data_IF_189240167665
#
_entry.id   IF_189240167665
#
_cell.length_a   1.000
_cell.length_b   1.000
_cell.length_c   1.000
_cell.angle_alpha   90.00
_cell.angle_beta   90.00
_cell.angle_gamma   90.00
#
_symmetry.space_group_name_H-M   'P 1'
#
loop_
_entity.id
_entity.type
_entity.pdbx_description
1 polymer ?
#
# COMPACT_ATOMS: atom_id res chain seq x y z
N UNK A 1 21.67 13.49 12.28
CA UNK A 1 21.43 12.88 11.01
C UNK A 1 20.00 13.18 11.14
N UNK A 2 19.76 14.12 9.75
CA UNK A 2 19.30 14.49 9.38
C UNK A 2 17.48 13.48 9.40
N UNK A 3 16.87 14.13 10.40
CA UNK A 3 15.38 13.32 9.79
C UNK A 3 14.50 13.61 8.92
N UNK A 4 14.55 12.46 7.77
CA UNK A 4 13.23 12.85 6.75
C UNK A 4 11.67 12.36 7.74
N UNK A 5 11.32 13.77 7.43
CA UNK A 5 9.93 13.81 8.04
C UNK A 5 8.90 12.63 7.47
N UNK A 6 8.59 12.70 6.18
CA UNK A 6 8.24 11.40 5.86
C UNK A 6 8.35 9.96 6.24
N UNK A 7 9.50 9.88 6.94
CA UNK A 7 9.81 8.74 7.45
C UNK A 7 9.17 8.21 8.60
N UNK A 8 8.49 9.08 9.21
CA UNK A 8 7.85 8.60 10.90
C UNK A 8 7.22 7.70 10.63
N UNK A 9 6.81 6.64 11.45
CA UNK A 9 6.21 5.91 11.34
C UNK A 9 4.68 6.32 11.68
N UNK A 10 4.77 7.86 12.74
CA UNK A 10 3.72 7.76 12.92
C UNK A 10 2.77 8.73 12.12
N UNK A 11 3.44 9.43 11.60
CA UNK A 11 2.51 10.28 10.38
C UNK A 11 2.30 9.46 9.04
N UNK A 12 1.12 10.65 8.77
CA UNK A 12 0.60 9.69 7.01
C UNK A 12 1.43 10.61 6.47
N UNK A 13 1.92 9.88 5.58
CA UNK A 13 2.55 9.86 4.38
C UNK A 13 1.83 9.85 3.19
N UNK A 14 1.23 10.71 2.46
CA UNK A 14 0.86 10.82 1.21
C UNK A 14 1.57 11.00 -0.56
N UNK A 15 1.46 9.28 -1.01
CA UNK A 15 1.79 9.66 -2.60
C UNK A 15 0.89 10.15 -3.57
N UNK A 16 1.39 10.55 -4.88
CA UNK A 16 0.37 11.15 -6.02
C UNK A 16 0.55 10.29 -6.91
N UNK A 17 -1.16 10.19 -7.00
CA UNK A 17 -1.90 9.32 -8.16
C UNK A 17 -2.22 10.85 -9.18
N UNK A 18 -2.13 9.53 -10.67
CA UNK A 18 -2.59 10.76 -11.37
C UNK A 18 -3.98 10.16 -12.11
N UNK A 19 -5.22 11.15 -12.05
CA UNK A 19 -6.23 10.86 -11.93
C UNK A 19 -7.12 10.61 -13.83
N UNK A 20 -6.01 10.83 -14.55
CA UNK A 20 -6.75 10.93 -16.14
C UNK A 20 -7.96 11.84 -16.75
N UNK A 21 -8.27 12.76 -15.42
CA UNK A 21 -9.40 13.81 -15.50
C UNK A 21 -11.19 12.73 -15.65
N UNK A 22 -10.52 11.66 -15.01
CA UNK A 22 -12.24 11.18 -14.56
C UNK A 22 -12.65 11.47 -13.12
N UNK A 23 -14.02 10.72 -12.61
CA UNK A 23 -14.73 10.76 -11.19
C UNK A 23 -14.56 10.04 -10.66
N UNK A 24 -14.04 8.29 -11.74
CA UNK A 24 -13.49 7.29 -10.98
C UNK A 24 -12.05 6.46 -11.16
N UNK A 25 -11.70 6.01 -10.20
CA UNK A 25 -10.69 5.72 -9.86
C UNK A 25 -10.07 4.60 -10.64
N UNK A 26 -11.05 3.72 -11.50
CA UNK A 26 -10.94 2.68 -12.51
C UNK A 26 -8.99 3.10 -12.95
N UNK A 27 -9.08 4.34 -13.76
CA UNK A 27 -8.19 4.27 -14.59
C UNK A 27 -6.68 5.15 -14.33
N UNK A 28 -6.87 5.56 -12.69
CA UNK A 28 -6.21 6.22 -11.86
C UNK A 28 -4.93 5.72 -11.89
N UNK A 29 -3.37 5.71 -12.15
CA UNK A 29 -2.36 5.02 -11.88
C UNK A 29 -1.27 6.25 -10.83
N UNK A 30 -0.20 5.58 -10.26
CA UNK A 30 0.82 6.18 -9.27
C UNK A 30 1.27 7.35 -10.43
N UNK A 31 1.75 7.92 -9.08
CA UNK A 31 2.32 9.22 -10.65
C UNK A 31 3.86 9.04 -10.88
N UNK A 32 4.44 8.59 -12.02
CA UNK A 32 5.56 7.95 -12.13
C UNK A 32 6.80 8.77 -10.93
N UNK A 33 6.95 10.01 -10.68
CA UNK A 33 7.84 10.94 -9.92
C UNK A 33 7.46 10.24 -8.16
N UNK A 34 6.39 9.85 -8.25
CA UNK A 34 6.14 9.93 -6.44
C UNK A 34 7.05 8.56 -5.62
N UNK A 35 8.03 9.21 -4.89
CA UNK A 35 8.85 8.10 -4.36
C UNK A 35 8.08 7.09 -3.35
N UNK A 36 8.46 6.08 -3.07
CA UNK A 36 7.87 5.06 -2.69
C UNK A 36 8.79 4.10 -2.49
N UNK A 37 8.82 3.36 -1.15
CA UNK A 37 9.54 2.48 -0.87
C UNK A 37 9.64 1.74 0.36
N UNK A 38 10.69 1.08 1.42
CA UNK A 38 10.52 1.12 2.81
C UNK A 38 11.66 1.87 3.16
N UNK A 39 11.10 2.48 4.43
CA UNK A 39 12.22 3.17 5.71
C UNK A 39 13.90 2.27 6.06
N UNK A 40 14.20 2.76 6.78
CA UNK A 40 15.84 1.74 6.85
C UNK A 40 15.56 0.45 8.16
N UNK A 41 13.58 1.43 8.86
CA UNK A 41 13.22 0.76 9.76
C UNK A 41 12.51 -0.56 9.27
N UNK A 42 12.17 -0.72 7.99
CA UNK A 42 11.18 -1.40 7.49
C UNK A 42 9.66 -1.11 6.89
N UNK A 43 9.58 0.36 7.55
CA UNK A 43 7.96 0.95 7.12
C UNK A 43 7.55 1.07 5.60
N UNK A 44 6.45 0.70 5.15
CA UNK A 44 6.52 1.01 3.43
C UNK A 44 5.42 2.68 3.50
N UNK A 45 6.09 3.10 2.76
CA UNK A 45 5.86 4.56 2.54
C UNK A 45 5.61 4.83 1.54
N UNK A 46 4.83 5.55 0.67
CA UNK A 46 3.81 6.26 1.37
C UNK A 46 2.71 5.32 1.96
N UNK A 47 2.02 5.62 3.09
CA UNK A 47 0.90 4.80 3.25
C UNK A 47 -0.22 4.91 2.66
N UNK A 48 -0.78 6.12 1.48
CA UNK A 48 -2.05 6.30 0.95
C UNK A 48 -1.10 7.05 -0.20
N UNK A 49 -2.24 7.14 -0.94
CA UNK A 49 -1.92 8.29 -2.07
C UNK A 49 -3.46 8.83 -2.02
N UNK A 50 -3.54 9.95 -2.69
CA UNK A 50 -4.08 10.93 -3.35
C UNK A 50 -3.81 11.73 -4.28
N UNK A 51 -4.79 12.29 -5.62
CA UNK A 51 -4.74 13.36 -6.55
C UNK A 51 -3.92 14.10 -6.40
N UNK A 52 -2.88 13.97 -7.01
CA UNK A 52 -1.50 14.93 -6.91
C UNK A 52 -0.49 15.05 -8.89
N UNK A 53 -0.95 14.57 -9.31
CA UNK A 53 -1.22 14.68 -10.90
C UNK A 53 -1.68 15.75 -11.29
N UNK A 54 -1.69 16.58 -12.50
CA UNK A 54 -2.31 17.37 -13.09
C UNK A 54 -3.32 18.31 -12.17
N UNK A 55 -3.30 18.63 -11.37
CA UNK A 55 -4.07 19.17 -10.15
C UNK A 55 -4.37 20.69 -10.87
N UNK A 56 -5.48 21.65 -10.18
CA UNK A 56 -5.78 22.95 -10.27
C UNK A 56 -5.38 23.69 -9.03
N UNK A 57 -3.98 24.28 -9.13
CA UNK A 57 -4.12 24.80 -8.05
C UNK A 57 -3.98 26.74 -7.98
N UNK A 58 -4.60 27.04 -7.09
CA UNK A 58 -4.17 28.42 -7.08
C UNK A 58 -2.84 28.96 -7.40
N UNK A 59 -2.77 29.89 -8.58
CA UNK A 59 -1.48 30.75 -8.36
C UNK A 59 -1.57 32.19 -8.25
N UNK A 60 -0.75 33.09 -7.56
CA UNK A 60 -0.80 34.26 -7.60
C UNK A 60 -0.05 35.13 -9.10
N UNK A 61 -0.95 36.23 -9.72
CA UNK A 61 -0.84 36.75 -10.86
C UNK A 61 0.92 36.88 -11.49
N UNK A 62 1.01 37.36 -10.20
CA UNK A 62 2.60 37.43 -10.83
C UNK A 62 3.42 37.05 -9.79
N UNK A 63 3.24 35.53 -9.50
CA UNK A 63 3.81 34.59 -9.18
C UNK A 63 5.08 34.28 -10.10
N UNK A 64 5.98 33.90 -9.78
CA UNK A 64 7.50 33.02 -10.34
C UNK A 64 7.08 31.92 -11.27
N UNK A 65 6.48 31.50 -10.93
CA UNK A 65 5.64 29.71 -11.37
C UNK A 65 5.05 29.79 -12.23
N UNK A 66 4.19 31.35 -12.42
CA UNK A 66 3.13 31.73 -13.51
C UNK A 66 4.41 32.60 -14.34
N UNK A 67 5.21 32.89 -14.18
CA UNK A 67 5.88 33.95 -15.54
C UNK A 67 6.62 32.22 -16.15
N UNK A 68 7.21 31.47 -15.21
CA UNK A 68 8.00 30.64 -16.00
C UNK A 68 7.40 29.06 -16.68
N UNK A 69 6.05 29.19 -16.28
CA UNK A 69 5.41 27.74 -16.89
C UNK A 69 4.15 28.42 -17.42
N UNK A 70 3.87 29.80 -18.46
CA UNK A 70 2.83 30.13 -19.33
C UNK A 70 1.46 29.32 -19.40
N UNK A 71 2.58 28.40 -20.24
CA UNK A 71 1.82 27.40 -20.86
C UNK A 71 0.71 26.39 -20.29
N UNK A 72 1.02 26.37 -18.35
CA UNK A 72 0.00 25.93 -17.65
C UNK A 72 -0.91 26.76 -16.95
N UNK A 73 -0.83 27.95 -17.20
CA UNK A 73 -1.61 29.10 -16.51
C UNK A 73 -3.09 28.02 -17.14
N UNK A 74 -4.21 28.49 -16.74
CA UNK A 74 -5.62 28.28 -17.33
C UNK A 74 -6.42 29.43 -16.81
N UNK A 75 -5.49 30.71 -16.77
CA UNK A 75 -6.35 32.25 -16.70
C UNK A 75 -6.89 31.89 -15.12
N UNK A 76 -7.93 32.90 -14.47
CA UNK A 76 -8.15 33.45 -13.45
C UNK A 76 -7.54 33.31 -12.19
N UNK A 77 -6.05 33.10 -12.18
CA UNK A 77 -5.25 33.07 -10.67
C UNK A 77 -5.46 31.61 -10.88
N UNK A 78 -5.14 30.53 -11.63
CA UNK A 78 -4.88 28.85 -11.68
C UNK A 78 -3.93 28.64 -12.53
N UNK A 79 -3.95 27.32 -12.75
CA UNK A 79 -2.48 26.97 -13.43
C UNK A 79 -2.47 25.12 -12.58
N UNK A 80 -1.85 24.64 -14.08
CA UNK A 80 -1.85 23.01 -13.82
C UNK A 80 -0.71 22.61 -13.22
N UNK A 81 -0.72 22.22 -12.08
CA UNK A 81 0.61 21.67 -11.10
C UNK A 81 0.56 20.04 -10.82
N UNK A 82 1.91 19.71 -10.40
CA UNK A 82 1.97 18.35 -10.17
C UNK A 82 2.97 17.92 -8.64
N UNK A 83 2.54 17.27 -8.05
CA UNK A 83 3.54 16.69 -6.60
C UNK A 83 3.32 16.05 -5.67
N UNK A 84 3.71 15.64 -4.94
CA UNK A 84 3.23 14.66 -3.66
C UNK A 84 2.54 16.11 -2.90
N UNK A 85 3.05 17.55 -2.92
CA UNK A 85 2.27 18.35 -2.25
C UNK A 85 1.27 19.00 -2.59
N UNK A 86 0.81 18.41 -3.46
CA UNK A 86 -0.49 18.62 -3.96
C UNK A 86 -1.40 17.33 -3.52
N UNK A 87 -1.02 16.44 -3.10
CA UNK A 87 -1.67 15.16 -2.54
C UNK A 87 -1.74 15.43 -0.94
N UNK A 88 -0.48 15.85 -0.67
CA UNK A 88 -0.63 16.35 1.03
C UNK A 88 -1.80 17.23 0.83
N UNK A 89 -2.31 18.13 0.78
CA UNK A 89 -3.68 18.91 1.00
C UNK A 89 -5.19 18.01 0.87
N UNK A 90 -4.81 17.43 -0.15
CA UNK A 90 -5.91 16.44 -0.16
C UNK A 90 -6.11 15.55 0.94
N UNK A 91 -5.13 14.86 1.17
CA UNK A 91 -5.29 13.71 2.60
C UNK A 91 -5.52 14.85 4.06
N UNK A 92 -4.88 15.87 4.24
CA UNK A 92 -4.83 16.85 5.02
C UNK A 92 -6.41 17.28 5.35
N UNK A 93 -7.11 17.71 4.30
CA UNK A 93 -8.71 17.77 4.14
C UNK A 93 -9.52 16.85 4.47
N UNK A 94 -9.16 15.49 3.41
CA UNK A 94 -9.98 14.47 4.27
C UNK A 94 -9.80 14.48 5.87
N UNK A 95 -8.67 14.39 6.55
CA UNK A 95 -8.62 13.99 8.20
C UNK A 95 -8.81 15.07 8.85
N UNK A 96 -8.76 16.15 8.15
CA UNK A 96 -10.05 17.48 8.79
C UNK A 96 -10.96 17.21 8.58
N UNK A 97 -11.91 16.94 7.64
CA UNK A 97 -13.61 16.37 7.11
C UNK A 97 -13.77 14.95 8.19
N UNK A 98 -12.82 14.33 8.35
CA UNK A 98 -12.64 12.43 9.33
C UNK A 98 -12.79 13.37 10.64
N UNK A 99 -12.57 14.47 11.03
CA UNK A 99 -12.38 15.29 12.82
C UNK A 99 -13.70 16.10 12.64
N UNK A 100 -14.04 16.61 11.79
CA UNK A 100 -15.38 17.04 12.16
C UNK A 100 -16.24 16.68 12.29
N UNK A 101 -16.94 15.35 11.47
CA UNK A 101 -17.49 14.21 11.93
C UNK A 101 -17.20 13.58 12.88
N UNK A 102 -15.70 13.10 13.49
CA UNK A 102 -15.70 12.69 14.50
C UNK A 102 -14.39 13.31 15.50
N UNK A 103 -15.19 14.47 16.61
CA UNK A 103 -14.03 15.08 17.00
C UNK A 103 -13.81 14.55 18.33
N UNK A 104 -13.76 13.40 18.55
CA UNK A 104 -13.14 12.60 20.00
C UNK A 104 -12.10 11.22 19.03
N UNK A 105 -11.92 11.39 18.01
CA UNK A 105 -10.83 10.48 17.25
C UNK A 105 -9.51 11.12 17.27
N UNK A 106 -8.62 9.70 17.66
CA UNK A 106 -7.15 10.41 17.63
C UNK A 106 -6.40 10.31 16.43
N UNK A 107 -5.14 10.64 16.16
CA UNK A 107 -4.35 10.78 14.92
C UNK A 107 -4.64 9.17 14.47
N UNK A 108 -4.70 8.50 14.93
CA UNK A 108 -4.25 6.96 14.63
C UNK A 108 -5.41 6.52 14.12
N UNK A 109 -6.81 6.84 14.90
CA UNK A 109 -8.00 6.75 14.43
C UNK A 109 -8.40 7.28 13.25
N UNK A 110 -7.88 8.45 12.51
CA UNK A 110 -7.88 8.70 11.43
C UNK A 110 -7.01 8.46 10.78
N UNK A 111 -5.79 8.01 10.87
CA UNK A 111 -4.45 7.72 9.75
C UNK A 111 -5.35 6.02 9.39
N UNK A 112 -5.65 5.20 10.70
CA UNK A 112 -6.45 3.76 10.40
C UNK A 112 -7.45 3.92 9.48
N UNK A 113 -8.63 5.02 9.76
CA UNK A 113 -9.94 4.89 8.58
C UNK A 113 -9.27 5.09 7.54
N UNK A 114 -8.08 6.34 7.26
CA UNK A 114 -7.86 6.57 5.87
C UNK A 114 -7.31 5.54 5.05
N UNK A 115 -6.04 4.43 5.64
CA UNK A 115 -5.43 3.09 5.41
C UNK A 115 -6.88 1.58 5.07
N UNK A 116 -7.58 1.78 5.87
CA UNK A 116 -8.90 0.77 5.71
C UNK A 116 -9.88 1.15 4.36
N UNK A 117 -9.53 2.39 4.36
CA UNK A 117 -11.03 2.69 3.29
C UNK A 117 -10.12 2.76 2.31
N UNK A 118 -8.86 3.26 1.54
CA UNK A 118 -8.45 3.60 0.53
C UNK A 118 -8.81 2.24 -0.47
N UNK A 119 -8.63 3.07 -1.63
CA UNK A 119 -8.81 1.84 -2.81
C UNK A 119 -8.06 1.78 -3.71
N UNK A 120 -7.36 0.48 -4.55
CA UNK A 120 -6.90 0.50 -5.15
C UNK A 120 -7.58 0.72 -7.32
N UNK A 121 -6.79 0.67 -7.63
CA UNK A 121 -7.07 1.08 -9.06
C UNK A 121 -6.99 -0.07 -9.74
N UNK A 122 -8.04 -0.08 -10.84
CA UNK A 122 -7.95 -1.66 -10.86
C UNK A 122 -7.14 -2.03 -11.88
N UNK A 123 -6.48 -3.42 -12.23
CA UNK A 123 -5.33 -4.13 -12.94
C UNK A 123 -3.86 -3.38 -12.31
N UNK A 124 -3.88 -2.63 -11.09
CA UNK A 124 -2.62 -1.98 -10.35
C UNK A 124 -2.23 -3.11 -9.65
N UNK A 125 -0.97 -3.75 -9.49
CA UNK A 125 -0.29 -4.34 -8.70
C UNK A 125 -0.08 -3.20 -7.56
N UNK A 126 -0.24 -3.78 -6.23
CA UNK A 126 0.28 -2.73 -4.97
C UNK A 126 1.64 -2.90 -4.91
N UNK A 127 2.42 -1.88 -5.64
CA UNK A 127 3.45 -1.60 -6.39
C UNK A 127 4.22 -0.51 -4.74
N UNK A 128 3.56 -0.47 -3.86
CA UNK A 128 3.99 0.69 -2.81
C UNK A 128 3.91 1.83 -3.18
N UNK A 129 4.00 2.20 -4.68
CA UNK A 129 3.59 3.46 -5.22
C UNK A 129 2.31 4.28 -4.55
N UNK A 130 1.20 3.63 -4.52
CA UNK A 130 -0.07 3.97 -3.76
C UNK A 130 -0.45 3.85 -2.12
N UNK A 131 0.62 3.28 -1.61
CA UNK A 131 0.64 2.46 -0.81
C UNK A 131 -0.47 1.77 -0.87
N UNK A 132 -1.58 1.83 0.29
CA UNK A 132 -2.24 0.56 0.31
C UNK A 132 -3.60 1.07 -0.19
N UNK A 133 -3.75 2.29 -1.25
CA UNK A 133 -4.53 2.49 -2.22
C UNK A 133 -4.97 4.07 -2.20
N UNK A 134 -5.66 4.80 -3.05
CA UNK A 134 -5.95 6.02 -3.06
C UNK A 134 -7.18 6.38 -1.80
N UNK A 135 -6.83 7.32 -0.97
CA UNK A 135 -8.20 7.84 -0.23
C UNK A 135 -9.63 8.25 -0.80
N UNK A 136 -10.01 7.54 0.26
CA UNK A 136 -11.68 7.97 0.26
C UNK A 136 -12.22 8.19 0.97
N UNK A 137 -12.70 9.44 0.90
CA UNK A 137 -13.32 10.40 1.73
C UNK A 137 -14.53 9.62 2.46
N UNK A 138 -15.59 9.50 1.70
CA UNK A 138 -16.90 8.79 2.36
C UNK A 138 -17.04 7.82 3.37
N UNK A 139 -16.11 6.75 2.60
CA UNK A 139 -15.92 5.75 3.09
C UNK A 139 -15.12 5.75 4.73
N UNK A 140 -13.96 7.11 4.75
CA UNK A 140 -13.31 7.11 5.64
C UNK A 140 -13.81 7.50 7.06
N UNK A 141 -14.80 8.60 6.40
CA UNK A 141 -15.73 9.67 7.13
C UNK A 141 -16.84 8.72 7.92
N UNK A 142 -17.32 7.58 7.69
CA UNK A 142 -18.40 6.51 8.57
C UNK A 142 -17.51 5.79 8.33
N UNK A 143 -16.38 5.65 8.99
CA UNK A 143 -15.25 3.81 9.63
C UNK A 143 -15.76 3.85 10.99
N UNK A 144 -15.27 2.83 11.38
CA UNK A 144 -15.88 2.49 12.65
C UNK A 144 -15.03 2.71 13.67
N UNK A 145 -14.03 3.33 13.30
CA UNK A 145 -12.47 4.02 14.32
C UNK A 145 -11.87 3.38 14.97
N UNK A 146 -12.36 2.31 14.79
CA UNK A 146 -11.38 1.13 15.77
C UNK A 146 -9.67 0.65 15.10
N UNK A 147 -9.42 1.38 13.84
CA UNK A 147 -7.92 0.92 13.74
C UNK A 147 -7.25 1.87 13.88
N UNK A 148 -6.58 1.38 14.89
CA UNK A 148 -5.02 1.90 15.36
C UNK A 148 -3.82 1.38 14.42
N UNK A 149 -2.75 1.96 13.54
CA UNK A 149 -2.17 1.34 12.95
C UNK A 149 -0.71 1.35 13.69
N UNK A 150 -0.70 2.32 14.53
CA UNK A 150 0.47 2.47 15.06
C UNK A 150 0.36 1.75 16.69
N UNK A 151 -0.53 1.10 17.20
CA UNK A 151 -0.93 0.36 18.56
C UNK A 151 0.10 -0.17 18.77
N UNK A 152 0.92 -1.37 18.04
CA UNK A 152 2.27 -1.88 18.08
C UNK A 152 3.61 -1.08 18.21
N UNK A 153 3.62 0.13 17.96
CA UNK A 153 4.86 0.84 17.72
C UNK A 153 5.35 1.94 18.94
N UNK A 154 4.19 2.15 20.02
CA UNK A 154 3.89 2.95 21.41
C UNK A 154 4.78 2.47 21.92
N UNK A 155 5.39 0.58 22.23
CA UNK A 155 5.81 0.75 23.37
C UNK A 155 7.35 0.75 22.90
N UNK A 156 7.66 1.41 21.84
CA UNK A 156 8.85 1.97 21.09
C UNK A 156 8.79 3.51 21.11
N UNK A 157 7.99 4.32 21.87
CA UNK A 157 8.19 5.57 22.12
C UNK A 157 8.85 5.71 23.09
N UNK A 158 9.81 6.57 23.36
CA UNK A 158 10.66 7.19 24.42
C UNK A 158 10.67 9.13 24.62
N UNK A 159 11.28 9.32 25.38
CA UNK A 159 11.51 10.61 25.73
C UNK A 159 12.44 11.00 25.05
N UNK A 160 12.80 12.26 24.48
CA UNK A 160 14.36 12.72 24.22
C UNK A 160 14.74 14.04 24.83
N UNK A 161 15.81 14.29 25.09
CA UNK A 161 16.37 15.28 25.98
C UNK A 161 15.89 16.69 26.00
N UNK A 162 14.85 16.85 25.08
CA UNK A 162 13.60 18.09 25.93
C UNK A 162 12.39 17.61 26.08
N UNK A 163 12.18 16.29 26.61
CA UNK A 163 11.18 16.20 27.29
C UNK A 163 10.05 15.73 26.09
N UNK A 164 10.27 15.74 24.61
CA UNK A 164 8.93 15.43 23.55
C UNK A 164 9.58 13.82 23.67
N UNK A 165 7.88 13.43 22.78
CA UNK A 165 8.27 12.01 22.54
C UNK A 165 8.83 12.08 21.64
N UNK A 166 9.90 10.88 21.13
CA UNK A 166 10.17 10.40 19.80
C UNK A 166 10.76 8.64 19.77
N UNK A 167 10.14 7.96 18.80
CA UNK A 167 10.93 6.58 18.27
C UNK A 167 12.29 6.58 18.17
N UNK A 168 11.81 5.22 19.57
CA UNK A 168 13.19 4.55 19.17
C UNK A 168 13.33 3.43 18.26
N UNK A 169 13.74 4.49 17.61
CA UNK A 169 14.40 3.23 15.91
C UNK A 169 15.09 1.94 16.34
N UNK A 170 16.19 2.19 17.21
CA UNK A 170 16.95 1.17 17.71
C UNK A 170 16.33 -0.11 17.83
N UNK A 171 15.47 0.68 19.24
CA UNK A 171 14.64 -0.81 20.17
C UNK A 171 13.80 -1.54 19.38
N UNK A 172 13.19 -0.60 18.42
CA UNK A 172 12.48 -1.30 16.83
C UNK A 172 13.51 -2.09 16.42
N UNK A 173 13.77 -1.79 15.83
CA UNK A 173 15.53 -2.61 14.75
C UNK A 173 15.30 -4.17 15.64
N UNK A 174 15.89 -3.73 16.57
CA UNK A 174 16.08 -5.11 17.51
C UNK A 174 14.99 -6.15 17.83
N UNK A 175 14.02 -5.03 17.99
CA UNK A 175 12.75 -5.80 18.14
C UNK A 175 12.22 -7.10 16.98
N UNK A 176 12.50 -5.86 15.57
CA UNK A 176 11.97 -6.52 14.47
C UNK A 176 13.18 -7.43 13.80
N UNK A 177 14.30 -7.45 14.56
CA UNK A 177 15.15 -8.29 13.58
C UNK A 177 15.53 -10.05 14.73
N UNK A 178 15.16 -9.66 15.93
CA UNK A 178 14.60 -10.63 16.77
C UNK A 178 13.65 -11.25 16.56
N UNK A 179 11.73 -10.69 16.11
CA UNK A 179 11.27 -11.06 15.81
C UNK A 179 11.58 -11.51 14.04
N UNK A 180 12.24 -11.37 13.42
CA UNK A 180 12.54 -11.83 11.90
C UNK A 180 13.56 -13.03 11.91
N UNK A 181 13.77 -13.34 13.58
CA UNK A 181 13.95 -14.90 13.75
C UNK A 181 13.34 -15.88 12.72
N UNK A 182 12.87 -15.72 12.28
CA UNK A 182 12.02 -16.52 11.26
C UNK A 182 12.89 -17.31 10.09
N UNK A 183 14.26 -17.60 10.78
CA UNK A 183 15.17 -18.24 9.95
C UNK A 183 15.08 -19.91 10.72
N UNK A 184 14.57 -20.08 11.50
CA UNK A 184 14.26 -21.21 12.34
C UNK A 184 12.48 -21.49 13.42
N UNK A 185 11.72 -20.88 12.33
CA UNK A 185 10.51 -21.32 13.10
C UNK A 185 9.90 -22.47 11.69
N UNK A 186 10.29 -23.28 13.19
CA UNK A 186 9.48 -25.30 12.63
C UNK A 186 8.06 -25.04 12.50
N UNK A 187 7.77 -25.19 11.06
CA UNK A 187 6.48 -25.06 10.19
C UNK A 187 5.59 -26.39 10.65
N UNK A 188 5.77 -27.18 11.94
CA UNK A 188 4.78 -28.20 12.64
C UNK A 188 3.79 -27.76 13.52
N UNK A 189 3.75 -26.89 14.33
CA UNK A 189 2.82 -26.61 15.17
C UNK A 189 2.28 -24.89 15.23
N UNK A 190 1.60 -24.45 14.69
CA UNK A 190 1.12 -23.45 14.17
C UNK A 190 -0.10 -23.38 13.39
N UNK A 191 -1.30 -23.76 13.85
CA UNK A 191 -2.78 -23.99 13.81
C UNK A 191 -3.26 -22.78 12.82
N UNK A 192 -3.32 -23.14 11.49
CA UNK A 192 -3.59 -22.28 10.44
C UNK A 192 -5.30 -22.24 10.26
N UNK A 193 -5.74 -22.33 10.94
CA UNK A 193 -7.53 -22.80 11.03
C UNK A 193 -8.58 -21.54 10.97
N UNK A 194 -7.38 -20.43 11.02
CA UNK A 194 -8.50 -18.99 11.17
C UNK A 194 -7.61 -18.32 10.44
N UNK A 195 -6.69 -18.11 9.64
CA UNK A 195 -6.29 -16.98 8.38
C UNK A 195 -7.03 -17.59 7.57
N UNK A 196 -7.60 -16.51 6.63
CA UNK A 196 -8.52 -16.82 5.51
C UNK A 196 -7.89 -16.71 4.44
N UNK A 197 -6.99 -17.47 3.62
CA UNK A 197 -6.02 -17.53 2.77
C UNK A 197 -6.80 -17.34 1.33
N UNK A 198 -8.26 -16.86 1.17
CA UNK A 198 -8.90 -16.94 0.23
C UNK A 198 -8.48 -15.84 -0.88
N UNK A 199 -7.26 -15.22 -1.08
CA UNK A 199 -7.52 -14.11 -2.09
C UNK A 199 -5.53 -13.83 -2.72
N UNK A 200 -4.87 -14.57 -1.99
CA UNK A 200 -3.01 -14.95 -2.44
C UNK A 200 -3.49 -15.69 -3.87
N UNK A 201 -3.39 -14.79 -4.97
CA UNK A 201 -3.22 -15.68 -6.69
C UNK A 201 -1.92 -16.22 -6.65
N UNK A 202 -1.58 -17.91 -6.86
CA UNK A 202 -0.06 -17.61 -6.39
C UNK A 202 0.26 -18.04 -8.06
N UNK A 203 0.14 -17.54 -9.49
CA UNK A 203 -0.35 -17.97 -10.62
C UNK A 203 1.44 -17.57 -11.03
N UNK A 204 2.06 -17.15 -11.11
CA UNK A 204 3.47 -16.53 -11.77
C UNK A 204 4.47 -17.32 -10.56
N UNK A 205 4.59 -18.14 -9.59
CA UNK A 205 6.24 -18.00 -9.13
C UNK A 205 6.65 -19.26 -10.00
N UNK A 206 7.96 -19.41 -10.62
CA UNK A 206 8.39 -20.33 -11.03
C UNK A 206 9.24 -21.36 -10.54
N UNK A 207 8.96 -22.51 -10.36
CA UNK A 207 9.90 -23.51 -9.49
C UNK A 207 10.82 -24.23 -10.22
N UNK A 208 11.49 -23.31 -10.65
CA UNK A 208 12.63 -24.35 -11.36
C UNK A 208 13.97 -24.86 -11.07
N UNK A 209 14.00 -24.48 -9.55
CA UNK A 209 15.35 -24.54 -8.47
C UNK A 209 14.67 -25.57 -7.32
N UNK A 210 14.14 -26.39 -7.16
CA UNK A 210 14.44 -26.90 -5.50
C UNK A 210 14.14 -28.15 -5.61
N UNK A 211 15.36 -28.85 -5.65
CA UNK A 211 15.81 -30.29 -5.51
C UNK A 211 15.35 -30.88 -4.43
N UNK A 212 14.73 -32.15 -4.76
CA UNK A 212 13.34 -32.94 -3.81
C UNK A 212 14.40 -34.25 -3.47
N UNK A 213 15.05 -33.98 -2.60
CA UNK A 213 16.25 -35.46 -2.59
C UNK A 213 16.16 -35.01 -1.31
N UNK A 214 15.35 -35.57 -0.29
CA UNK A 214 14.89 -36.10 1.13
C UNK A 214 13.98 -36.07 1.76
N UNK A 215 12.64 -36.65 1.62
CA UNK A 215 11.71 -36.82 1.86
C UNK A 215 10.99 -37.99 1.89
N UNK A 216 11.58 -39.05 2.59
CA UNK A 216 10.93 -40.45 2.70
C UNK A 216 9.48 -40.40 3.19
N UNK A 217 8.62 -40.71 1.52
CA UNK A 217 7.02 -40.71 1.82
C UNK A 217 6.79 -42.15 2.39
N UNK A 218 6.39 -42.01 3.71
CA UNK A 218 5.95 -43.46 4.31
C UNK A 218 5.46 -43.19 5.81
N UNK A 219 4.02 -42.82 5.45
CA UNK A 219 2.24 -42.49 6.75
C UNK A 219 1.53 -41.80 6.18
N UNK A 220 1.65 -41.84 4.45
CA UNK A 220 0.52 -40.79 3.97
C UNK A 220 -0.56 -42.55 3.78
N UNK A 221 -1.70 -42.59 4.70
CA UNK A 221 -2.28 -43.45 4.49
C UNK A 221 -3.28 -43.04 3.19
N UNK A 222 -3.07 -42.66 1.70
CA UNK A 222 -4.74 -42.68 1.02
C UNK A 222 -5.45 -43.51 0.89
N UNK A 223 -6.59 -42.92 1.57
CA UNK A 223 -7.93 -43.29 2.26
C UNK A 223 -9.10 -42.50 2.06
N UNK A 224 -9.50 -41.49 1.33
CA UNK A 224 -10.90 -40.85 0.72
C UNK A 224 -10.44 -39.69 -0.03
N UNK A 225 -10.47 -39.64 -1.38
CA UNK A 225 -10.38 -38.73 -2.34
C UNK A 225 -10.43 -39.81 -3.43
N UNK A 226 -12.10 -40.18 -3.58
CA UNK A 226 -12.67 -40.82 -5.05
C UNK A 226 -12.72 -40.18 -6.17
N UNK A 227 -11.79 -40.54 -7.38
CA UNK A 227 -11.87 -39.88 -8.02
C UNK A 227 -12.99 -40.55 -9.23
N UNK A 228 -13.56 -39.87 -9.50
CA UNK A 228 -14.55 -40.24 -10.72
C UNK A 228 -14.78 -39.03 -11.59
N UNK A 229 -14.82 -38.52 -12.92
CA UNK A 229 -14.74 -39.07 -13.68
C UNK A 229 -13.17 -38.95 -14.96
N UNK A 230 -12.80 -39.41 -15.63
CA UNK A 230 -11.60 -38.89 -16.65
C UNK A 230 -12.47 -39.62 -17.97
N UNK A 231 -12.67 -39.41 -18.93
CA UNK A 231 -13.14 -39.95 -19.86
C UNK A 231 -12.09 -39.59 -21.23
N UNK A 232 -10.87 -40.16 -21.30
CA UNK A 232 -9.94 -39.68 -22.69
C UNK A 232 -10.81 -40.42 -24.05
N UNK A 233 -11.15 -40.12 -24.95
CA UNK A 233 -11.34 -40.20 -26.40
C UNK A 233 -9.87 -39.93 -27.44
N UNK A 234 -8.90 -40.24 -27.60
CA UNK A 234 -7.81 -40.55 -28.49
C UNK A 234 -8.63 -40.67 -30.10
N UNK A 235 -8.51 -39.98 -30.87
CA UNK A 235 -7.79 -40.32 -32.14
C UNK A 235 -7.03 -39.55 -32.97
N UNK A 236 -6.17 -40.50 -33.72
CA UNK A 236 -4.96 -39.93 -34.67
C UNK A 236 -5.50 -38.91 -35.74
N UNK A 237 -4.23 -37.96 -36.42
CA UNK A 237 -3.40 -38.00 -37.17
C UNK A 237 -4.14 -37.13 -38.75
N UNK A 238 -3.72 -36.28 -39.03
CA UNK A 238 -3.09 -35.90 -40.12
C UNK A 238 -3.26 -34.57 -40.80
N UNK A 239 -1.49 -34.00 -40.97
CA UNK A 239 -1.22 -33.14 -41.94
C UNK A 239 -1.84 -31.50 -42.25
N UNK A 240 -0.53 -30.87 -42.64
CA UNK A 240 -0.35 -29.46 -42.94
C UNK A 240 -0.61 -28.03 -42.41
N UNK A 241 0.26 -27.58 -43.04
CA UNK A 241 0.88 -25.51 -42.60
C UNK A 241 -0.28 -24.99 -44.11
N UNK A 242 0.08 -23.86 -44.14
CA UNK A 242 0.20 -22.52 -42.96
C UNK A 242 -0.30 -21.54 -43.16
N UNK A 243 -0.58 -20.47 -42.84
CA UNK A 243 -0.90 -18.70 -42.76
C UNK A 243 -2.14 -18.37 -42.51
N UNK A 244 -2.18 -17.12 -41.64
CA UNK A 244 -2.36 -15.65 -42.13
C UNK A 244 -2.17 -15.48 -40.95
#
# INVERSE_FOLDING_TARGET
MVFAPANDPFVITGGASGTRRTADIVDDYAAPWSAWGYTNEGFLKPEVAAPGRWMRGAVPELGTMKIQFPTRSLGQGYMWMSGTSFAAPVVSGLAANILARNPSWTPDQVKGALMLTARMPYGHAAGGALGVGIVNGPSAATSPGQANPNAALYQFVTTDSTGGATFDSAAWEETAKANASWASASWSSASWSSASWASASWANASWANASWASASWSSASWANASWANASWANNANTSSEPEE
#
